data_IF_737656495654
#
_entry.id   IF_737656495654
#
_cell.length_a   1.000
_cell.length_b   1.000
_cell.length_c   1.000
_cell.angle_alpha   90.00
_cell.angle_beta   90.00
_cell.angle_gamma   90.00
#
_symmetry.space_group_name_H-M   'P 1'
#
loop_
_entity.id
_entity.type
_entity.pdbx_description
1 polymer ?
#
# COMPACT_ATOMS: atom_id res chain seq x y z
N UNK A 1 -34.35 -7.53 37.38
CA UNK A 1 -32.90 -7.47 37.97
C UNK A 1 -32.16 -7.37 36.14
N UNK A 2 -31.96 -9.15 36.08
CA UNK A 2 -31.11 -9.45 35.26
C UNK A 2 -31.45 -8.96 33.55
N UNK A 3 -33.10 -8.80 32.96
CA UNK A 3 -32.90 -8.10 31.92
C UNK A 3 -32.45 -6.71 31.50
N UNK A 4 -33.25 -5.80 33.02
CA UNK A 4 -32.40 -4.64 32.80
C UNK A 4 -30.83 -4.45 32.83
N UNK A 5 -30.20 -4.85 32.98
CA UNK A 5 -28.97 -5.46 33.03
C UNK A 5 -28.42 -5.14 31.37
N UNK A 6 -29.37 -6.32 30.91
CA UNK A 6 -28.83 -6.94 29.56
C UNK A 6 -29.46 -5.97 28.86
N UNK A 7 -30.15 -5.15 28.96
CA UNK A 7 -30.78 -3.83 28.46
C UNK A 7 -29.78 -2.59 28.14
N UNK A 8 -28.98 -2.57 29.44
CA UNK A 8 -27.87 -1.46 29.45
C UNK A 8 -26.71 -1.56 28.89
N UNK A 9 -26.50 -3.17 29.33
CA UNK A 9 -25.32 -3.29 28.31
C UNK A 9 -25.02 -3.51 26.85
N UNK A 10 -26.13 -4.27 26.35
CA UNK A 10 -26.60 -3.93 25.01
C UNK A 10 -26.31 -2.26 24.18
N UNK A 11 -26.91 -1.54 24.95
CA UNK A 11 -27.01 0.02 24.59
C UNK A 11 -25.30 0.87 24.93
N UNK A 12 -24.80 0.06 25.82
CA UNK A 12 -23.19 0.90 25.86
C UNK A 12 -22.79 0.17 24.95
N UNK A 13 -22.89 -1.37 24.38
CA UNK A 13 -21.57 -2.11 23.24
C UNK A 13 -22.42 -1.32 21.81
N UNK A 14 -24.16 -1.18 21.91
CA UNK A 14 -23.98 0.21 20.78
C UNK A 14 -23.86 1.28 20.43
N UNK A 15 -23.16 2.16 21.46
CA UNK A 15 -22.65 3.41 21.76
C UNK A 15 -21.02 3.29 21.23
N UNK A 16 -20.53 2.23 21.63
CA UNK A 16 -19.31 2.04 21.20
C UNK A 16 -18.76 1.60 19.42
N UNK A 17 -19.70 0.72 19.07
CA UNK A 17 -19.91 0.36 18.07
C UNK A 17 -20.23 1.50 16.99
N UNK A 18 -21.03 2.91 17.50
CA UNK A 18 -21.20 4.11 16.39
C UNK A 18 -20.20 4.49 16.61
N UNK A 19 -19.61 4.85 17.59
CA UNK A 19 -18.11 5.64 18.10
C UNK A 19 -17.20 4.95 16.99
N UNK A 20 -16.85 3.58 17.10
CA UNK A 20 -16.33 3.24 15.73
C UNK A 20 -16.70 3.51 14.31
N UNK A 21 -17.92 3.26 14.33
CA UNK A 21 -18.13 3.42 12.76
C UNK A 21 -18.31 5.20 12.49
N UNK A 22 -18.58 6.13 13.51
CA UNK A 22 -18.42 7.04 12.94
C UNK A 22 -16.89 7.63 12.76
N UNK A 23 -15.82 7.37 13.37
CA UNK A 23 -14.58 6.96 12.92
C UNK A 23 -14.10 6.81 11.36
N UNK A 24 -14.58 5.28 11.38
CA UNK A 24 -14.57 5.32 9.61
C UNK A 24 -15.02 5.42 8.87
N UNK A 25 -16.24 6.38 8.89
CA UNK A 25 -17.16 7.43 7.79
C UNK A 25 -16.09 8.47 7.96
N UNK A 26 -15.73 9.46 9.11
CA UNK A 26 -15.26 10.72 9.29
C UNK A 26 -14.13 10.54 8.68
N UNK A 27 -13.12 9.07 8.40
CA UNK A 27 -12.29 9.53 7.80
C UNK A 27 -12.08 10.05 6.37
N UNK A 28 -12.27 11.43 6.12
CA UNK A 28 -12.00 12.19 4.91
C UNK A 28 -10.85 11.96 3.79
N UNK A 29 -10.31 10.53 4.03
CA UNK A 29 -9.48 9.96 2.90
C UNK A 29 -9.47 8.50 2.66
N UNK A 30 -10.61 7.53 3.65
CA UNK A 30 -10.82 6.32 3.69
C UNK A 30 -11.08 5.67 1.84
N UNK A 31 -10.24 6.05 1.13
CA UNK A 31 -10.01 5.49 -0.16
C UNK A 31 -9.36 4.45 0.63
N UNK A 32 -9.85 2.80 0.45
CA UNK A 32 -9.11 1.43 0.57
C UNK A 32 -7.56 1.86 -0.05
N UNK A 33 -6.23 1.58 0.13
CA UNK A 33 -5.06 2.12 -0.19
C UNK A 33 -5.00 1.10 -1.38
N UNK A 34 -4.83 1.50 -2.86
CA UNK A 34 -5.14 0.95 -4.33
C UNK A 34 -3.93 -0.61 -3.73
N UNK A 35 -4.59 -1.94 -3.55
CA UNK A 35 -3.79 -3.09 -3.61
C UNK A 35 -3.45 -3.21 -4.70
N UNK A 36 -3.57 -2.89 -5.65
CA UNK A 36 -2.43 -3.25 -7.10
C UNK A 36 -1.12 -2.23 -7.10
N UNK A 37 -0.37 -2.93 -6.27
CA UNK A 37 1.09 -2.43 -6.61
C UNK A 37 1.81 -1.42 -7.96
N UNK A 38 0.81 -1.51 -9.26
CA UNK A 38 1.37 -0.77 -10.04
C UNK A 38 0.49 0.16 -10.36
N UNK A 39 -1.01 0.35 -9.90
CA UNK A 39 -1.61 1.48 -9.60
C UNK A 39 -1.26 2.72 -8.69
N UNK A 40 -0.52 1.93 -7.54
CA UNK A 40 -0.51 2.82 -5.96
C UNK A 40 0.56 3.83 -6.25
N UNK A 41 0.30 5.31 -5.99
CA UNK A 41 0.93 6.30 -6.43
C UNK A 41 1.75 6.31 -5.18
N UNK A 42 1.40 5.85 -3.96
CA UNK A 42 2.08 6.02 -2.34
C UNK A 42 3.30 4.72 -2.09
N UNK A 43 2.93 3.49 -3.00
CA UNK A 43 3.78 2.44 -3.76
C UNK A 43 4.71 2.79 -4.04
N UNK A 44 4.62 3.83 -5.38
CA UNK A 44 5.62 4.36 -6.46
C UNK A 44 6.60 5.70 -5.56
N UNK A 45 5.98 6.29 -4.83
CA UNK A 45 6.75 7.43 -4.19
C UNK A 45 8.17 6.76 -3.19
N UNK A 46 7.57 5.30 -2.73
CA UNK A 46 8.39 4.55 -1.90
C UNK A 46 9.41 3.48 -2.53
N UNK A 47 9.49 3.48 -3.93
CA UNK A 47 10.22 2.62 -4.93
C UNK A 47 9.58 1.27 -4.74
N UNK A 48 8.27 0.72 -4.41
CA UNK A 48 7.94 -0.30 -4.58
C UNK A 48 7.19 -0.93 -5.59
N UNK A 49 7.58 -1.25 -6.15
CA UNK A 49 7.35 -1.67 -7.88
C UNK A 49 6.94 -3.37 -7.63
N UNK A 50 5.88 -3.72 -8.66
CA UNK A 50 6.07 -5.46 -8.79
C UNK A 50 7.57 -6.02 -9.34
N UNK A 51 7.52 -7.16 -8.78
CA UNK A 51 8.63 -8.26 -9.14
C UNK A 51 9.18 -7.96 -10.60
N UNK A 52 7.76 -8.01 -11.53
CA UNK A 52 8.74 -8.39 -12.98
C UNK A 52 8.58 -6.53 -13.71
N UNK A 53 8.24 -5.41 -12.97
CA UNK A 53 8.66 -4.43 -13.30
C UNK A 53 10.14 -4.06 -12.84
N UNK A 54 10.53 -4.33 -11.61
CA UNK A 54 12.17 -4.20 -11.03
C UNK A 54 12.79 -4.46 -11.57
N UNK A 55 12.16 -6.11 -12.08
CA UNK A 55 13.30 -6.83 -13.06
C UNK A 55 13.84 -5.93 -14.03
N UNK A 56 12.57 -5.77 -15.01
CA UNK A 56 12.96 -4.84 -16.50
C UNK A 56 13.52 -3.51 -15.73
N UNK A 57 13.40 -2.54 -14.52
CA UNK A 57 14.59 -1.91 -14.52
C UNK A 57 15.85 -1.97 -14.05
N UNK A 58 16.19 -3.09 -13.45
CA UNK A 58 17.31 -4.02 -13.41
C UNK A 58 18.03 -3.76 -14.39
N UNK A 59 17.27 -4.76 -15.45
CA UNK A 59 17.52 -5.48 -17.02
C UNK A 59 18.54 -3.89 -17.73
N UNK A 60 17.21 -2.93 -17.74
CA UNK A 60 17.64 -1.66 -18.56
C UNK A 60 18.83 -1.22 -17.99
N UNK A 61 19.20 -1.15 -16.52
CA UNK A 61 20.34 -0.49 -15.78
C UNK A 61 21.64 -1.00 -15.73
N UNK A 62 21.76 -2.81 -16.16
CA UNK A 62 22.53 -3.17 -16.69
C UNK A 62 23.03 -2.88 -18.00
N UNK A 63 22.11 -2.96 -18.98
CA UNK A 63 22.28 -2.51 -20.19
C UNK A 63 22.71 -1.39 -20.60
N UNK A 64 22.66 -0.45 -20.22
CA UNK A 64 22.70 1.19 -20.05
C UNK A 64 24.27 1.09 -19.51
N UNK A 65 24.35 0.36 -17.98
CA UNK A 65 26.01 0.54 -17.62
C UNK A 65 27.19 -0.24 -18.98
N UNK A 66 26.42 -1.07 -19.36
CA UNK A 66 27.30 -1.93 -20.35
C UNK A 66 27.27 -1.11 -22.12
N UNK A 67 26.75 -0.29 -21.97
CA UNK A 67 26.63 0.65 -22.75
C UNK A 67 27.44 1.72 -23.18
N UNK A 68 27.68 2.67 -21.53
CA UNK A 68 28.50 3.49 -21.31
C UNK A 68 29.49 2.83 -21.47
N UNK A 69 30.08 1.83 -20.44
CA UNK A 69 31.16 0.91 -20.17
C UNK A 69 31.25 -0.06 -22.27
N UNK A 70 31.74 1.65 -23.20
CA UNK A 70 32.16 0.84 -24.35
C UNK A 70 32.66 -0.48 -24.20
N UNK A 71 32.86 -1.39 -25.03
CA UNK A 71 34.34 -2.43 -25.20
C UNK A 71 35.14 -1.93 -25.39
N UNK A 72 36.01 -1.90 -24.32
CA UNK A 72 37.90 -1.91 -24.31
C UNK A 72 37.79 -3.00 -25.65
N UNK A 73 37.86 -2.66 -26.37
CA UNK A 73 38.24 -3.78 -27.98
C UNK A 73 39.70 -3.52 -28.23
N UNK A 74 40.51 -3.32 -27.17
CA UNK A 74 42.45 -3.10 -26.79
C UNK A 74 42.87 -4.22 -27.23
N UNK A 75 42.61 -5.22 -27.75
CA UNK A 75 43.44 -6.26 -28.32
C UNK A 75 43.52 -6.92 -29.68
N UNK A 76 42.78 -5.95 -30.41
CA UNK A 76 43.38 -7.22 -32.20
C UNK A 76 45.31 -6.43 -32.01
#
# INVERSE_FOLDING_TARGET
MFLQLLLISIIFIGFAVVGFAVKIIFTKSGKFPETMVGHNKELRKRKIYCIKTEQKIIDNKIKKMNRSQGPSCSSC
#
